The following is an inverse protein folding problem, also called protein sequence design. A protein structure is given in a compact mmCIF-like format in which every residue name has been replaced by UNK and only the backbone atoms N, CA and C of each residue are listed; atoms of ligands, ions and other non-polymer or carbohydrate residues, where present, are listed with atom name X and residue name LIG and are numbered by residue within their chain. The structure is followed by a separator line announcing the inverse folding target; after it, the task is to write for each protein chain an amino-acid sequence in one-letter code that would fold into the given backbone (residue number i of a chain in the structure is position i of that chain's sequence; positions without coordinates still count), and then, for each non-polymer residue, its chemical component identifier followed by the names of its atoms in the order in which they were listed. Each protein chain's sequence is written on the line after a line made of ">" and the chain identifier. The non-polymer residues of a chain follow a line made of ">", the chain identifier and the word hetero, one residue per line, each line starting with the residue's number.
data_IF_159170276959
#
_entry.id   IF_159170276959
#
_cell.length_a   1.000
_cell.length_b   1.000
_cell.length_c   1.000
_cell.angle_alpha   90.00
_cell.angle_beta   90.00
_cell.angle_gamma   90.00
#
_symmetry.space_group_name_H-M   'P 1'
#
loop_
_entity.id
_entity.type
_entity.pdbx_description
1 polymer ?
#
# COMPACT_ATOMS: atom_id res chain seq x y z
N UNK A 1 3.22 -15.06 -21.27
CA UNK A 1 2.18 -15.31 -20.41
C UNK A 1 1.06 -15.11 -21.85
N UNK A 2 -0.47 -15.21 -21.65
CA UNK A 2 -1.69 -14.51 -22.03
C UNK A 2 -1.69 -13.37 -22.34
N UNK A 3 -1.23 -12.07 -21.13
CA UNK A 3 -1.10 -11.24 -20.87
C UNK A 3 0.21 -10.73 -20.59
N UNK A 4 0.77 -10.50 -21.96
CA UNK A 4 2.48 -9.95 -21.57
C UNK A 4 2.97 -8.30 -21.97
N UNK A 5 1.70 -7.58 -21.96
CA UNK A 5 1.70 -5.99 -22.38
C UNK A 5 2.49 -5.45 -20.95
N UNK A 6 1.94 -5.86 -19.88
CA UNK A 6 2.27 -5.52 -18.79
C UNK A 6 2.85 -6.17 -17.74
N UNK A 7 4.29 -6.81 -18.16
CA UNK A 7 4.92 -7.49 -17.79
C UNK A 7 5.81 -7.36 -16.30
N UNK A 8 6.36 -7.84 -16.20
CA UNK A 8 7.50 -7.45 -14.62
C UNK A 8 8.61 -6.36 -15.77
N UNK A 9 8.96 -6.94 -16.84
CA UNK A 9 9.96 -5.74 -17.17
C UNK A 9 9.83 -4.75 -17.46
N UNK A 10 8.18 -4.24 -18.05
CA UNK A 10 7.87 -3.14 -18.40
C UNK A 10 8.17 -2.40 -16.87
N UNK A 11 7.81 -2.81 -15.44
CA UNK A 11 7.65 -2.24 -14.44
C UNK A 11 9.30 -1.48 -13.87
N UNK A 12 9.78 -2.83 -13.98
CA UNK A 12 11.49 -2.16 -14.09
C UNK A 12 11.81 -1.22 -14.81
N UNK A 13 11.99 -1.09 -15.96
CA UNK A 13 12.26 -0.49 -17.17
C UNK A 13 11.87 1.17 -16.95
N UNK A 14 10.06 1.11 -16.54
CA UNK A 14 9.88 2.84 -15.90
C UNK A 14 10.55 3.08 -14.80
N UNK A 15 10.63 2.76 -14.07
CA UNK A 15 11.51 3.16 -12.94
C UNK A 15 12.74 3.23 -12.74
N UNK A 16 13.53 2.43 -13.71
CA UNK A 16 14.72 2.90 -14.37
C UNK A 16 14.94 4.90 -14.98
N UNK A 17 13.95 4.63 -15.78
CA UNK A 17 13.48 5.89 -16.58
C UNK A 17 12.96 6.86 -15.65
N UNK A 18 12.18 6.68 -14.51
CA UNK A 18 12.12 7.76 -13.76
C UNK A 18 13.33 8.22 -12.75
N UNK A 19 14.08 6.84 -12.50
CA UNK A 19 15.39 7.38 -11.72
C UNK A 19 16.10 8.50 -12.99
N UNK A 20 16.30 7.95 -13.75
CA UNK A 20 17.22 9.23 -14.68
C UNK A 20 16.55 10.29 -15.06
N UNK A 21 14.94 10.14 -14.83
CA UNK A 21 14.97 11.64 -15.02
C UNK A 21 14.89 12.43 -13.98
N UNK A 22 15.45 12.02 -12.78
CA UNK A 22 15.81 12.57 -11.86
C UNK A 22 14.30 12.74 -10.23
N UNK A 23 13.55 10.88 -9.97
CA UNK A 23 12.99 10.86 -9.15
C UNK A 23 13.64 10.68 -7.82
N UNK A 24 13.01 10.96 -6.57
CA UNK A 24 13.78 11.16 -5.63
C UNK A 24 13.08 9.59 -4.81
N UNK A 25 11.98 9.15 -5.27
CA UNK A 25 11.34 8.23 -4.60
C UNK A 25 10.15 7.50 -5.94
N UNK A 26 9.97 6.21 -5.93
CA UNK A 26 9.34 5.12 -6.75
C UNK A 26 7.92 4.96 -6.48
N UNK A 27 6.97 5.68 -6.38
CA UNK A 27 5.61 5.29 -6.37
C UNK A 27 5.27 3.72 -7.50
N UNK A 28 4.75 2.68 -6.62
CA UNK A 28 3.68 2.31 -7.09
C UNK A 28 2.68 2.21 -7.04
N UNK A 29 1.50 2.85 -8.28
CA UNK A 29 0.38 3.08 -7.35
C UNK A 29 -0.86 2.40 -8.70
N UNK A 30 -1.43 1.07 -7.82
CA UNK A 30 -2.02 0.54 -7.50
C UNK A 30 -3.71 1.02 -7.49
N UNK A 31 -4.03 1.82 -8.29
CA UNK A 31 -5.29 2.78 -8.27
C UNK A 31 -6.97 1.77 -8.19
N UNK A 32 -6.83 0.44 -8.51
CA UNK A 32 -8.04 -0.14 -8.46
C UNK A 32 -7.69 -1.57 -7.61
N UNK A 33 -6.70 -1.52 -6.85
CA UNK A 33 -6.79 -2.88 -6.44
C UNK A 33 -6.43 -4.01 -6.85
N UNK A 34 -5.44 -4.00 -7.97
CA UNK A 34 -5.49 -4.97 -8.87
C UNK A 34 -4.01 -6.19 -8.33
N UNK A 35 -3.23 -5.68 -7.80
CA UNK A 35 -2.15 -6.13 -7.25
C UNK A 35 -2.02 -7.35 -6.14
N UNK A 36 -1.65 -8.62 -6.21
CA UNK A 36 -2.06 -9.77 -5.33
C UNK A 36 -1.04 -10.19 -4.94
N UNK A 37 -1.14 -10.77 -3.70
CA UNK A 37 -0.02 -10.66 -2.77
C UNK A 37 1.23 -11.33 -3.72
N UNK A 38 1.14 -12.58 -3.87
CA UNK A 38 2.15 -13.08 -4.77
C UNK A 38 2.78 -12.37 -6.21
N UNK A 39 1.95 -11.43 -6.71
CA UNK A 39 2.76 -10.49 -7.69
C UNK A 39 3.26 -8.99 -7.01
N UNK A 40 2.97 -8.98 -5.78
CA UNK A 40 3.64 -7.91 -4.70
C UNK A 40 4.95 -8.36 -4.24
N UNK A 41 5.05 -9.49 -4.42
CA UNK A 41 6.29 -10.22 -3.57
C UNK A 41 7.87 -10.15 -4.67
N UNK A 42 7.33 -10.37 -6.13
CA UNK A 42 8.09 -10.35 -7.26
C UNK A 42 8.60 -9.25 -7.67
N UNK A 43 7.30 -7.90 -7.58
CA UNK A 43 7.50 -7.06 -7.80
C UNK A 43 8.11 -5.91 -7.22
N UNK A 44 8.22 -6.21 -6.15
CA UNK A 44 9.00 -5.29 -5.01
C UNK A 44 10.27 -5.69 -4.42
N UNK A 45 10.71 -6.96 -4.85
CA UNK A 45 11.76 -7.40 -4.69
C UNK A 45 12.30 -6.82 -5.90
N UNK A 46 11.98 -7.31 -7.26
CA UNK A 46 12.42 -6.83 -8.42
C UNK A 46 12.37 -5.38 -8.67
N UNK A 47 12.29 -4.77 -8.32
CA UNK A 47 12.12 -2.99 -7.77
C UNK A 47 13.42 -2.88 -7.12
N UNK A 48 13.38 -3.38 -6.18
CA UNK A 48 14.65 -3.16 -5.33
C UNK A 48 15.81 -3.46 -5.50
N UNK A 49 16.08 -4.85 -6.62
CA UNK A 49 16.84 -5.12 -6.87
C UNK A 49 17.59 -3.92 -8.15
N UNK A 50 16.54 -2.93 -8.86
CA UNK A 50 16.82 -2.27 -10.13
C UNK A 50 16.92 -1.35 -10.05
N UNK A 51 16.78 -0.71 -8.82
CA UNK A 51 16.75 1.21 -8.64
C UNK A 51 17.25 1.02 -7.07
N UNK A 52 17.92 2.19 -6.15
CA UNK A 52 18.50 2.28 -4.88
C UNK A 52 17.50 3.28 -4.32
N UNK A 53 16.41 3.69 -5.07
CA UNK A 53 15.58 4.75 -4.66
C UNK A 53 14.37 4.28 -3.74
N UNK A 54 13.84 5.09 -2.71
CA UNK A 54 12.92 3.86 -1.45
C UNK A 54 11.92 3.91 -2.56
N UNK A 55 11.03 2.92 -2.41
CA UNK A 55 9.52 2.79 -3.27
C UNK A 55 8.69 2.68 -2.22
N UNK A 56 7.85 3.45 -2.84
CA UNK A 56 6.35 3.79 -1.69
C UNK A 56 5.02 2.92 -2.77
N UNK A 57 4.69 2.13 -1.71
CA UNK A 57 3.20 1.65 -2.53
C UNK A 57 1.69 1.94 -1.80
N UNK A 58 0.79 2.41 -3.52
CA UNK A 58 -0.61 2.93 -2.80
C UNK A 58 -1.55 1.87 -3.23
N UNK A 59 -2.46 1.29 -2.65
CA UNK A 59 -3.91 0.93 -3.43
C UNK A 59 -4.91 0.66 -2.86
N UNK A 60 -5.82 0.32 -3.27
CA UNK A 60 -7.44 0.52 -2.95
C UNK A 60 -7.80 -1.13 -2.51
N UNK A 61 -8.55 -1.18 -0.99
CA UNK A 61 -8.99 -2.33 -1.03
C UNK A 61 -10.01 -3.12 -1.53
N UNK A 62 -10.68 -2.55 -2.65
CA UNK A 62 -11.83 -2.72 -3.57
C UNK A 62 -12.00 -4.47 -4.09
N UNK A 63 -11.15 -5.20 -4.13
CA UNK A 63 -10.65 -6.56 -3.91
C UNK A 63 -10.63 -6.86 -2.57
N UNK A 64 -11.22 -6.37 -1.24
CA UNK A 64 -11.23 -7.36 -0.12
C UNK A 64 -9.85 -7.74 0.67
N UNK A 65 -8.57 -7.75 -0.07
CA UNK A 65 -7.42 -8.38 -0.06
C UNK A 65 -6.51 -7.38 -0.23
N UNK A 66 -6.68 -6.54 -0.04
CA UNK A 66 -5.32 -5.49 -0.50
C UNK A 66 -4.38 -5.29 0.83
N UNK A 67 -4.88 -5.21 2.04
CA UNK A 67 -4.15 -5.30 3.41
C UNK A 67 -2.83 -6.47 3.28
N UNK A 68 -3.64 -7.88 2.85
CA UNK A 68 -2.53 -9.06 2.43
C UNK A 68 -1.12 -8.72 1.41
N UNK A 69 -1.92 -7.80 0.41
CA UNK A 69 -1.01 -7.69 -0.92
C UNK A 69 0.25 -6.60 0.24
N UNK A 70 -0.41 -5.60 0.45
CA UNK A 70 0.34 -4.67 1.40
C UNK A 70 1.67 -5.34 2.69
N UNK A 71 1.13 -6.29 3.22
CA UNK A 71 1.96 -7.22 4.29
C UNK A 71 3.00 -7.98 3.08
N UNK A 72 2.64 -8.51 2.16
CA UNK A 72 3.51 -9.53 1.08
C UNK A 72 4.16 -8.38 0.46
N UNK A 73 4.23 -6.73 0.23
CA UNK A 73 5.44 -5.56 -0.59
C UNK A 73 5.97 -5.75 0.79
N UNK A 74 5.92 -5.38 2.17
CA UNK A 74 6.36 -5.21 3.81
C UNK A 74 7.71 -6.27 3.64
N UNK A 75 6.74 -7.37 3.50
CA UNK A 75 7.86 -8.58 3.47
C UNK A 75 9.09 -8.55 2.55
N UNK A 76 8.64 -7.90 1.18
CA UNK A 76 9.46 -7.70 0.01
C UNK A 76 10.71 -6.72 0.00
N UNK A 77 10.35 -5.91 1.13
CA UNK A 77 11.48 -4.45 0.96
C UNK A 77 10.78 -3.48 0.77
N UNK A 78 9.73 -3.21 0.68
CA UNK A 78 8.66 -2.12 0.51
C UNK A 78 9.59 -0.50 1.13
N UNK A 79 9.53 0.36 1.17
CA UNK A 79 9.74 1.35 2.01
C UNK A 79 8.74 2.10 2.78
N UNK A 80 7.94 2.10 2.24
CA UNK A 80 6.53 3.49 2.74
C UNK A 80 5.26 2.27 1.76
N UNK A 81 4.40 2.86 2.74
CA UNK A 81 2.86 2.13 2.48
C UNK A 81 1.79 3.05 2.52
N UNK A 82 0.56 2.69 1.73
CA UNK A 82 -0.26 4.16 2.60
C UNK A 82 -1.62 3.27 3.12
N UNK A 83 -2.06 3.36 3.72
CA UNK A 83 -3.47 2.99 4.19
C UNK A 83 -3.99 4.32 4.78
N UNK A 84 -5.30 3.96 5.10
CA UNK A 84 -6.56 4.90 5.84
C UNK A 84 -6.91 4.37 7.17
N UNK A 85 -7.36 5.35 8.45
CA UNK A 85 -7.79 5.39 8.93
C UNK A 85 -8.85 4.72 8.91
N UNK A 86 -8.94 3.66 10.26
CA UNK A 86 -9.76 2.44 10.03
C UNK A 86 -11.41 2.29 9.85
N UNK A 87 -12.04 3.55 10.29
CA UNK A 87 -13.21 4.19 10.14
C UNK A 87 -13.65 4.95 8.86
N UNK A 88 -12.56 4.83 8.02
CA UNK A 88 -12.31 5.53 6.39
C UNK A 88 -11.95 4.59 5.41
N UNK A 89 -11.58 3.03 6.17
CA UNK A 89 -10.91 2.44 5.47
C UNK A 89 -11.41 1.30 4.46
N UNK A 90 -10.99 0.48 3.68
CA UNK A 90 -11.63 -0.76 3.17
C UNK A 90 -12.59 -0.46 1.87
N UNK A 91 -13.46 -1.10 1.27
CA UNK A 91 -14.06 -1.22 0.28
C UNK A 91 -13.34 -0.41 -1.34
N UNK A 92 -13.60 0.95 -1.61
CA UNK A 92 -12.83 1.71 -2.81
C UNK A 92 -11.72 2.49 -1.67
N UNK A 93 -11.71 2.51 -0.81
CA UNK A 93 -10.75 2.74 -0.16
C UNK A 93 -9.49 2.32 0.77
N UNK A 94 -8.41 3.26 0.80
CA UNK A 94 -7.03 2.08 1.50
C UNK A 94 -7.31 1.06 2.11
N UNK A 95 -6.67 -0.01 2.12
CA UNK A 95 -6.72 -1.14 3.66
C UNK A 95 -6.34 -0.54 4.75
N UNK A 96 -7.09 -0.89 5.37
CA UNK A 96 -7.07 -0.43 7.21
C UNK A 96 -5.74 -0.18 7.85
N UNK A 97 -5.63 1.12 8.43
CA UNK A 97 -4.38 1.29 8.99
C UNK A 97 -4.01 0.37 9.98
N UNK A 98 -4.83 1.09 11.07
CA UNK A 98 -4.95 0.30 12.45
C UNK A 98 -4.91 -1.38 12.20
N UNK A 99 -5.63 -2.00 11.55
CA UNK A 99 -5.08 -3.48 11.11
C UNK A 99 -3.72 -4.03 10.32
N UNK A 100 -3.35 -3.16 9.83
CA UNK A 100 -1.76 -3.12 9.11
C UNK A 100 -0.77 -3.39 10.26
N UNK A 101 -0.90 -1.85 11.10
CA UNK A 101 0.30 -1.68 12.43
C UNK A 101 0.08 -2.99 13.38
N UNK A 102 -1.50 -3.58 13.43
CA UNK A 102 -1.00 -4.34 14.39
C UNK A 102 -0.82 -5.31 13.64
N UNK A 103 -0.85 -5.98 12.48
CA UNK A 103 -0.43 -6.84 11.89
C UNK A 103 1.13 -7.09 11.88
N UNK A 104 1.98 -5.92 11.57
CA UNK A 104 3.15 -5.55 12.04
C UNK A 104 3.89 -5.74 13.64
N UNK A 105 3.35 -5.38 14.59
CA UNK A 105 3.45 -5.03 16.28
C UNK A 105 4.93 -6.50 15.93
N UNK A 106 5.78 -5.98 17.05
CA UNK A 106 6.39 -6.63 17.22
C UNK A 106 7.55 -7.79 16.24
N UNK A 107 7.44 -7.08 15.12
CA UNK A 107 7.94 -7.75 13.92
C UNK A 107 9.22 -7.19 13.43
N UNK A 108 10.57 -7.55 12.79
CA UNK A 108 12.01 -6.74 12.44
C UNK A 108 11.06 -5.45 11.81
N UNK A 109 10.01 -5.32 11.10
CA UNK A 109 9.63 -4.26 10.27
C UNK A 109 8.52 -3.93 11.40
N UNK A 110 8.48 -3.33 12.09
CA UNK A 110 7.48 -3.04 12.92
C UNK A 110 7.73 -1.31 12.68
N UNK A 111 6.71 -0.57 12.73
CA UNK A 111 6.39 0.83 12.58
C UNK A 111 6.45 1.77 13.44
N UNK A 112 6.43 1.16 14.62
CA UNK A 112 6.49 1.87 15.96
C UNK A 112 5.00 2.98 15.98
N UNK A 113 4.39 3.01 15.48
CA UNK A 113 2.99 3.45 15.93
C UNK A 113 2.27 2.92 16.55
N UNK A 114 1.61 3.42 18.04
CA UNK A 114 0.81 3.73 19.08
C UNK A 114 -0.52 3.07 18.83
N UNK A 115 -0.96 1.52 18.78
CA UNK A 115 -2.14 1.02 18.35
C UNK A 115 -3.26 2.20 19.37
N UNK A 116 -3.34 2.84 20.49
CA UNK A 116 -4.53 3.35 21.01
C UNK A 116 -4.36 4.24 20.65
N UNK A 117 -3.64 5.56 19.74
CA UNK A 117 -3.61 6.56 19.52
C UNK A 117 -4.41 6.55 18.12
N UNK A 118 -3.91 5.61 17.43
CA UNK A 118 -4.54 4.92 16.46
C UNK A 118 -6.03 5.10 16.23
N UNK A 119 -6.56 4.08 17.08
CA UNK A 119 -7.90 3.79 17.52
C UNK A 119 -8.71 4.97 18.33
N UNK A 120 -8.18 6.05 18.67
CA UNK A 120 -8.80 7.08 19.71
C UNK A 120 -8.62 8.17 18.30
N UNK A 121 -7.98 8.38 17.44
CA UNK A 121 -8.22 9.35 16.00
C UNK A 121 -9.22 8.54 15.04
N UNK A 122 -8.95 7.13 15.00
CA UNK A 122 -10.31 6.49 14.23
C UNK A 122 -11.72 6.73 14.71
N UNK A 123 -12.05 6.84 15.85
CA UNK A 123 -12.99 7.23 16.49
C UNK A 123 -13.55 8.55 16.64
N UNK A 124 -12.77 9.65 16.81
CA UNK A 124 -12.73 10.87 16.06
C UNK A 124 -13.28 10.70 14.51
N UNK A 125 -12.64 9.81 13.75
CA UNK A 125 -12.59 10.11 12.26
C UNK A 125 -14.41 8.92 11.93
N UNK A 126 -14.47 8.32 12.77
CA UNK A 126 -15.69 7.38 12.68
C UNK A 126 -17.20 8.89 13.44
N UNK A 127 -16.68 9.68 14.24
CA UNK A 127 -17.68 10.59 14.52
C UNK A 127 -18.12 11.66 13.11
N UNK A 128 -17.03 11.83 12.82
CA UNK A 128 -16.93 13.28 11.75
C UNK A 128 -17.73 11.95 10.36
N UNK A 129 -17.47 10.97 10.03
CA UNK A 129 -17.85 10.18 8.77
C UNK A 129 -19.37 10.76 8.80
N UNK A 130 -20.13 10.53 10.06
CA UNK A 130 -21.62 10.44 10.42
C UNK A 130 -22.27 11.73 9.65
N UNK A 131 -21.27 12.68 9.88
CA UNK A 131 -21.53 14.52 9.60
C UNK A 131 -22.06 13.98 7.34
N UNK A 132 -21.54 13.20 7.15
CA UNK A 132 -21.24 13.38 5.63
C UNK A 132 -22.24 12.29 5.12
N UNK A 133 -23.05 11.77 5.84
CA UNK A 133 -24.23 10.43 5.21
C UNK A 133 -24.91 10.86 4.13
N UNK A 134 -25.42 12.06 3.52
CA UNK A 134 -25.94 12.32 2.68
C UNK A 134 -25.09 12.24 0.56
N UNK A 135 -23.47 11.60 1.11
CA UNK A 135 -22.39 11.20 0.25
C UNK A 135 -22.01 9.53 0.21
N UNK A 136 -22.70 9.03 1.09
CA UNK A 136 -22.22 7.52 1.39
C UNK A 136 -23.15 7.01 0.34
N UNK A 137 -22.29 5.84 -0.47
CA UNK A 137 -22.43 5.32 -1.72
C UNK A 137 -23.56 3.72 -1.52
#
# INVERSE_FOLDING_TARGET
>A
PARAKYDLKYYVTLAKELQAAGAHIIAVKDMAGLLKPAAARVLFKALREATDLPIHFHTHDTSGLSAATVLAAVDSGVDAIDAAMDSLSGNTSQPCLGSIIEALKGTERDPGLDPQWIRNISFYWEAVRNQYAAFES
#
